data_IF_193728613773
#
_entry.id   IF_193728613773
#
_cell.length_a   1.000
_cell.length_b   1.000
_cell.length_c   1.000
_cell.angle_alpha   90.00
_cell.angle_beta   90.00
_cell.angle_gamma   90.00
#
_symmetry.space_group_name_H-M   'P 1'
#
loop_
_entity.id
_entity.type
_entity.pdbx_description
1 polymer ?
#
# COMPACT_ATOMS: atom_id res chain seq x y z
N UNK A 1 13.75 -20.31 14.25
CA UNK A 1 15.37 -20.20 13.85
C UNK A 1 14.52 -19.31 12.20
N UNK A 2 13.98 -20.30 11.13
CA UNK A 2 13.25 -19.82 9.97
C UNK A 2 12.61 -18.06 9.89
N UNK A 3 11.91 -18.37 10.76
CA UNK A 3 11.26 -17.05 10.95
C UNK A 3 12.15 -15.65 11.33
N UNK A 4 13.73 -16.19 12.07
CA UNK A 4 14.60 -15.07 12.52
C UNK A 4 14.95 -14.67 11.10
N UNK A 5 15.56 -15.66 9.74
CA UNK A 5 16.47 -15.58 8.88
C UNK A 5 15.41 -14.82 8.05
N UNK A 6 14.14 -14.86 7.71
CA UNK A 6 13.07 -14.55 6.62
C UNK A 6 12.76 -12.82 7.41
N UNK A 7 12.88 -12.75 8.60
CA UNK A 7 13.24 -11.14 9.14
C UNK A 7 14.29 -10.36 8.53
N UNK A 8 15.57 -11.10 8.90
CA UNK A 8 16.64 -10.75 8.25
C UNK A 8 16.82 -10.46 6.53
N UNK A 9 16.71 -11.12 5.99
CA UNK A 9 16.62 -11.59 4.88
C UNK A 9 15.31 -10.13 4.08
N UNK A 10 14.69 -10.09 4.52
CA UNK A 10 13.04 -9.01 3.98
C UNK A 10 14.01 -7.60 4.26
N UNK A 11 14.35 -7.43 5.75
CA UNK A 11 14.81 -6.19 6.18
C UNK A 11 16.23 -5.68 5.38
N UNK A 12 17.04 -6.57 4.73
CA UNK A 12 18.04 -6.38 3.55
C UNK A 12 17.84 -6.13 2.62
N UNK A 13 17.16 -6.67 1.71
CA UNK A 13 16.49 -6.93 0.60
C UNK A 13 15.34 -5.61 0.26
N UNK A 14 14.29 -4.93 1.43
CA UNK A 14 13.56 -3.92 1.71
C UNK A 14 14.64 -3.14 0.96
N UNK A 15 14.32 -2.39 -0.54
CA UNK A 15 14.41 -1.84 -1.75
C UNK A 15 13.09 -0.82 -1.10
N UNK A 16 13.58 0.68 -1.38
CA UNK A 16 13.03 2.10 -1.03
C UNK A 16 11.22 1.23 -1.10
N UNK A 17 10.85 0.71 -2.21
CA UNK A 17 9.13 0.13 -2.26
C UNK A 17 9.14 -0.60 -0.70
N UNK A 18 9.39 -1.38 -0.13
CA UNK A 18 9.13 -2.34 1.12
C UNK A 18 8.84 -1.15 2.22
N UNK A 19 9.89 -0.01 2.37
CA UNK A 19 9.90 1.10 3.42
C UNK A 19 9.14 1.95 3.03
N UNK A 20 8.23 1.87 2.30
CA UNK A 20 6.79 2.83 2.08
C UNK A 20 5.66 2.00 2.19
N UNK A 21 5.83 0.94 2.13
CA UNK A 21 4.73 0.01 2.51
C UNK A 21 4.34 -0.24 3.93
N UNK A 22 5.42 -0.33 4.80
CA UNK A 22 5.92 -0.79 6.40
C UNK A 22 5.41 0.81 6.98
N UNK A 23 5.51 1.51 6.19
CA UNK A 23 5.61 3.06 7.06
C UNK A 23 4.43 3.85 7.34
N UNK A 24 3.10 2.62 7.46
CA UNK A 24 1.73 2.98 7.36
C UNK A 24 1.94 1.83 8.80
N UNK A 25 2.60 0.39 9.34
CA UNK A 25 2.06 -0.21 10.32
C UNK A 25 3.20 0.80 11.32
N UNK A 26 3.58 1.33 11.03
CA UNK A 26 4.32 2.14 12.77
C UNK A 26 2.98 3.54 13.22
N UNK A 27 1.95 3.09 12.72
CA UNK A 27 0.86 3.86 13.60
C UNK A 27 0.43 3.27 14.60
N UNK A 28 -0.47 3.89 15.19
CA UNK A 28 -1.35 3.06 16.43
C UNK A 28 -1.98 2.46 16.42
N UNK A 29 -2.00 1.01 16.44
CA UNK A 29 -2.93 -0.37 16.92
C UNK A 29 -4.41 -0.20 16.77
N UNK A 30 -4.66 0.70 17.84
CA UNK A 30 -6.20 0.80 18.29
C UNK A 30 -6.74 1.72 16.89
N UNK A 31 -6.00 2.83 16.45
CA UNK A 31 -6.87 3.31 15.45
C UNK A 31 -6.88 2.60 14.16
N UNK A 32 -6.29 1.41 13.92
CA UNK A 32 -6.40 0.77 12.89
C UNK A 32 -7.15 -0.77 12.85
N UNK A 33 -7.40 -1.40 13.98
CA UNK A 33 -8.71 -2.00 14.59
C UNK A 33 -9.64 -1.38 14.49
N UNK A 34 -9.52 -0.32 14.84
CA UNK A 34 -11.44 0.59 14.16
C UNK A 34 -11.63 0.83 13.24
N UNK A 35 -10.72 1.60 12.24
CA UNK A 35 -10.69 1.43 10.77
C UNK A 35 -11.37 0.12 10.28
N UNK A 36 -10.50 -0.60 10.43
CA UNK A 36 -11.31 -2.14 10.20
C UNK A 36 -12.26 -2.87 10.75
N UNK A 37 -12.39 -2.62 11.96
CA UNK A 37 -13.87 -2.92 11.81
C UNK A 37 -14.95 -2.13 11.56
N UNK A 38 -15.15 -0.97 11.55
CA UNK A 38 -15.89 0.46 11.15
C UNK A 38 -16.43 0.53 9.42
N UNK A 39 -15.23 -0.27 8.50
CA UNK A 39 -15.15 0.09 7.08
C UNK A 39 -15.05 -1.73 6.82
N UNK A 40 -15.35 -3.06 7.59
CA UNK A 40 -15.21 -4.01 7.24
C UNK A 40 -15.56 -4.71 5.67
N UNK A 41 -17.03 -4.08 5.45
CA UNK A 41 -16.99 -4.86 4.29
C UNK A 41 -16.35 -3.98 2.69
N UNK A 42 -15.99 -2.50 3.08
CA UNK A 42 -15.55 -2.26 1.70
C UNK A 42 -14.01 -2.78 1.82
N UNK A 43 -13.36 -3.06 3.24
CA UNK A 43 -12.14 -3.67 3.05
C UNK A 43 -12.02 -4.93 2.43
N UNK A 44 -12.89 -5.57 2.86
CA UNK A 44 -13.27 -7.12 2.54
C UNK A 44 -13.21 -7.17 0.95
N UNK A 45 -13.89 -6.16 0.48
CA UNK A 45 -14.32 -6.16 -1.24
C UNK A 45 -13.10 -6.05 -1.57
N UNK A 46 -12.38 -4.78 -1.81
CA UNK A 46 -10.82 -4.19 -1.72
C UNK A 46 -9.91 -5.39 -1.44
N UNK A 47 -9.94 -5.95 -0.82
CA UNK A 47 -9.02 -7.41 -0.49
C UNK A 47 -9.09 -8.27 -1.26
N UNK A 48 -10.46 -9.04 -1.92
CA UNK A 48 -10.88 -9.65 -2.81
C UNK A 48 -10.05 -9.49 -4.53
N UNK A 49 -10.62 -8.19 -4.33
CA UNK A 49 -10.13 -7.33 -5.89
C UNK A 49 -8.89 -7.44 -5.85
N UNK A 50 -8.11 -7.05 -4.97
CA UNK A 50 -6.94 -7.13 -4.67
C UNK A 50 -6.27 -9.22 -4.94
N UNK A 51 -6.69 -9.50 -4.07
CA UNK A 51 -6.17 -10.85 -4.63
C UNK A 51 -7.01 -11.56 -6.12
N UNK A 52 -7.49 -11.77 -6.54
CA UNK A 52 -7.81 -11.54 -7.87
C UNK A 52 -7.36 -10.83 -8.97
N UNK A 53 -6.56 -9.46 -8.87
CA UNK A 53 -5.69 -9.06 -9.26
C UNK A 53 -4.32 -9.90 -9.02
N UNK A 54 -3.80 -10.41 -7.68
CA UNK A 54 -2.73 -11.29 -7.50
C UNK A 54 -2.97 -12.63 -8.50
N UNK A 55 -3.83 -13.07 -8.57
CA UNK A 55 -4.13 -14.42 -8.94
C UNK A 55 -4.11 -14.39 -10.50
N UNK A 56 -4.29 -13.29 -11.32
CA UNK A 56 -4.13 -12.68 -12.38
C UNK A 56 -2.25 -12.77 -12.64
N UNK A 57 -1.86 -11.92 -11.84
CA UNK A 57 -0.68 -11.76 -12.33
C UNK A 57 0.35 -12.77 -12.16
N UNK A 58 -0.19 -13.61 -11.44
CA UNK A 58 0.92 -14.92 -10.68
C UNK A 58 0.16 -16.27 -11.62
N UNK A 59 -0.49 -15.79 -12.58
CA UNK A 59 -1.25 -17.00 -14.11
C UNK A 59 0.01 -16.59 -15.15
N UNK A 60 0.22 -15.37 -15.05
CA UNK A 60 0.68 -14.64 -16.55
C UNK A 60 2.27 -14.99 -16.25
N UNK A 61 2.81 -14.75 -14.76
CA UNK A 61 4.26 -15.25 -14.68
C UNK A 61 4.64 -16.43 -15.00
N UNK A 62 3.33 -17.77 -14.41
CA UNK A 62 3.65 -19.35 -14.10
C UNK A 62 3.82 -19.63 -15.90
N UNK A 63 2.98 -19.04 -16.65
CA UNK A 63 3.03 -19.42 -18.07
C UNK A 63 4.03 -18.30 -18.98
N UNK A 64 4.34 -17.96 -18.77
CA UNK A 64 5.24 -16.97 -19.43
C UNK A 64 4.67 -15.69 -20.55
N UNK A 65 3.35 -15.62 -20.27
CA UNK A 65 2.85 -14.67 -20.86
C UNK A 65 3.20 -13.28 -20.97
N UNK A 66 4.38 -12.82 -21.77
CA UNK A 66 5.00 -11.53 -21.66
C UNK A 66 4.06 -10.63 -22.22
N UNK A 67 2.81 -10.85 -22.69
CA UNK A 67 1.87 -9.42 -23.37
C UNK A 67 0.84 -9.20 -22.13
N UNK A 68 0.50 -9.94 -21.52
CA UNK A 68 -0.04 -9.57 -20.31
C UNK A 68 0.58 -9.16 -18.88
N UNK A 69 1.49 -9.78 -18.82
CA UNK A 69 2.54 -8.79 -18.16
C UNK A 69 3.12 -7.41 -18.55
N UNK A 70 3.02 -7.20 -20.11
CA UNK A 70 3.36 -5.86 -20.55
C UNK A 70 2.39 -4.79 -20.54
N UNK A 71 0.89 -5.45 -20.65
CA UNK A 71 -0.40 -4.66 -20.92
C UNK A 71 -0.69 -4.11 -19.31
N UNK A 72 -0.58 -5.32 -18.12
CA UNK A 72 -0.40 -4.47 -16.85
C UNK A 72 0.19 -3.75 -16.34
N UNK A 73 1.79 -3.66 -16.81
CA UNK A 73 2.79 -3.04 -16.05
C UNK A 73 2.42 -1.36 -16.91
N UNK A 74 1.96 -1.49 -17.65
CA UNK A 74 1.62 -0.48 -19.02
C UNK A 74 0.34 0.60 -17.69
N UNK A 75 -0.79 -0.31 -17.73
CA UNK A 75 -1.65 0.58 -17.03
C UNK A 75 -1.55 0.74 -15.82
N UNK A 76 -0.98 0.16 -15.11
CA UNK A 76 -0.43 0.28 -13.58
C UNK A 76 0.41 1.70 -13.75
N UNK A 77 1.43 1.97 -14.59
CA UNK A 77 2.15 3.24 -15.03
C UNK A 77 1.51 4.48 -14.81
N UNK A 78 0.78 4.52 -16.04
CA UNK A 78 -0.68 5.43 -16.23
C UNK A 78 -1.52 5.74 -15.18
N UNK A 79 -2.14 4.90 -14.55
CA UNK A 79 -2.74 5.07 -13.02
C UNK A 79 -1.50 6.32 -12.00
N UNK A 80 -0.24 5.49 -11.71
CA UNK A 80 0.71 5.95 -11.20
C UNK A 80 0.85 7.53 -11.58
N UNK A 81 1.31 7.87 -13.20
CA UNK A 81 1.09 9.37 -13.96
C UNK A 81 -0.25 9.85 -13.63
N UNK A 82 -0.92 9.89 -13.32
CA UNK A 82 -2.43 10.37 -12.73
C UNK A 82 -2.28 10.69 -11.40
N UNK A 83 -1.92 9.85 -10.70
CA UNK A 83 -1.58 10.34 -8.92
C UNK A 83 -0.79 11.78 -9.40
N UNK A 84 -0.03 11.58 -9.79
CA UNK A 84 1.08 12.77 -9.71
C UNK A 84 0.75 14.02 -10.34
N UNK A 85 0.20 14.17 -11.53
CA UNK A 85 -0.45 14.98 -12.28
C UNK A 85 -1.62 15.46 -11.74
N UNK A 86 -2.50 14.71 -10.55
CA UNK A 86 -3.60 15.06 -9.45
C UNK A 86 -2.65 15.89 -8.32
N UNK A 87 -1.47 16.13 -8.22
CA UNK A 87 -0.11 16.72 -6.95
C UNK A 87 -0.99 16.26 -5.78
N UNK A 88 -1.34 14.73 -5.56
CA UNK A 88 -2.05 13.61 -4.62
C UNK A 88 -0.65 13.34 -3.85
N UNK A 89 0.48 13.22 -4.47
CA UNK A 89 1.97 12.89 -3.84
C UNK A 89 2.37 13.24 -2.77
N UNK A 90 2.15 12.83 -1.70
CA UNK A 90 2.53 13.20 -0.24
C UNK A 90 3.23 12.11 0.45
N UNK A 91 4.84 12.66 0.76
CA UNK A 91 5.69 11.73 2.05
C UNK A 91 5.04 11.09 3.34
N UNK A 92 4.41 12.03 3.28
CA UNK A 92 3.91 12.00 4.93
C UNK A 92 2.35 11.62 4.66
N UNK A 93 1.85 10.74 5.79
CA UNK A 93 0.08 10.62 5.89
C UNK A 93 0.21 11.83 6.47
N UNK A 94 -0.88 12.86 6.83
CA UNK A 94 -1.75 13.43 7.80
C UNK A 94 -2.49 12.84 7.77
N UNK A 95 -2.94 12.05 9.09
CA UNK A 95 -4.58 11.56 9.24
C UNK A 95 -5.01 12.38 9.85
N UNK A 96 -5.17 13.76 9.34
CA UNK A 96 -6.14 14.70 9.84
C UNK A 96 -5.60 15.03 10.75
N UNK A 97 -4.15 15.53 11.24
CA UNK A 97 -3.59 15.39 12.64
C UNK A 97 -3.32 16.92 12.88
N UNK A 98 -2.77 17.73 11.69
CA UNK A 98 -2.70 19.35 12.00
C UNK A 98 -3.58 19.89 11.29
N UNK A 99 -4.65 20.23 12.37
CA UNK A 99 -5.62 21.09 11.95
C UNK A 99 -6.12 21.77 13.62
N UNK A 100 -5.13 21.72 14.40
CA UNK A 100 -6.12 21.89 16.11
C UNK A 100 -4.72 22.22 17.14
N UNK A 101 -4.31 23.18 16.37
CA UNK A 101 -3.14 24.15 17.54
C UNK A 101 -3.18 25.40 17.56
N UNK A 102 -3.76 26.09 18.48
CA UNK A 102 -3.38 27.18 19.02
C UNK A 102 -3.80 28.64 18.61
N UNK A 103 -5.87 28.37 18.17
CA UNK A 103 -5.67 30.01 18.74
C UNK A 103 -6.13 30.35 20.22
N UNK A 104 -4.82 30.61 21.09
CA UNK A 104 -4.91 31.06 22.31
C UNK A 104 -4.21 32.37 22.12
N UNK A 105 -5.16 33.11 21.74
CA UNK A 105 -5.13 35.00 22.03
C UNK A 105 -6.15 35.58 22.54
N UNK A 106 -5.98 35.35 23.71
CA UNK A 106 -6.66 36.30 24.58
C UNK A 106 -5.54 36.17 26.14
#
# INVERSE_FOLDING_TARGET
HLEQTLTSEVIKFSAGGFRDFTRIAASDPTMWRDVFLYNREAVLEMLARFNEDLMSLQRAIRYGDGEALFQHFTRTRAIRKSIIEQGQETAAPDFGRRGGEGGAAQ
#
